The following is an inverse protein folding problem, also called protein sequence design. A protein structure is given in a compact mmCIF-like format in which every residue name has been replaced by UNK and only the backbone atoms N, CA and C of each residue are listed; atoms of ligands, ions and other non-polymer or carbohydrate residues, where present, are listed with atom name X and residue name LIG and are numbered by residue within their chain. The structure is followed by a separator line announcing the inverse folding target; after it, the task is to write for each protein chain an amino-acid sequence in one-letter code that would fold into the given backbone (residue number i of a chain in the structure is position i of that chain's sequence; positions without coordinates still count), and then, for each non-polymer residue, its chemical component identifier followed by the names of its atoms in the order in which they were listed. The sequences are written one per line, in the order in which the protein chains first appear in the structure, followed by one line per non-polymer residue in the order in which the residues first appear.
data_IF_329513530267
#
_entry.id   IF_329513530267
#
_cell.length_a   1.000
_cell.length_b   1.000
_cell.length_c   1.000
_cell.angle_alpha   90.00
_cell.angle_beta   90.00
_cell.angle_gamma   90.00
#
_symmetry.space_group_name_H-M   'P 1'
#
loop_
_entity.id
_entity.type
_entity.pdbx_description
1 polymer ?
#
# COMPACT_ATOMS: atom_id res chain seq x y z
N UNK A 1 -0.91 -34.86 -10.80
CA UNK A 1 -0.91 -33.38 -10.11
C UNK A 1 -1.07 -33.47 -8.99
N UNK A 2 0.14 -33.47 -8.03
CA UNK A 2 -0.02 -32.09 -6.80
C UNK A 2 1.82 -32.15 -6.90
N UNK A 3 1.61 -30.76 -6.87
CA UNK A 3 2.88 -29.89 -6.42
C UNK A 3 3.53 -30.21 -5.34
N UNK A 4 4.88 -31.11 -4.98
CA UNK A 4 5.60 -31.26 -3.90
C UNK A 4 6.58 -29.97 -4.24
N UNK A 5 6.30 -28.77 -4.43
CA UNK A 5 7.59 -27.67 -4.80
C UNK A 5 7.93 -26.99 -3.86
N UNK A 6 7.91 -27.12 -2.22
CA UNK A 6 8.23 -25.89 -1.46
C UNK A 6 8.80 -26.62 -0.33
N UNK A 7 8.72 -28.29 -0.20
CA UNK A 7 9.42 -28.34 0.90
C UNK A 7 11.06 -29.02 0.60
N UNK A 8 11.87 -28.50 -0.32
CA UNK A 8 12.80 -29.05 -0.85
C UNK A 8 14.28 -27.92 -0.62
N UNK A 9 13.83 -26.74 0.05
CA UNK A 9 14.55 -25.99 0.26
C UNK A 9 14.94 -26.06 1.74
N UNK A 10 13.83 -26.20 2.46
CA UNK A 10 13.70 -25.90 3.88
C UNK A 10 14.26 -27.35 4.52
N UNK A 11 14.04 -28.86 3.20
CA UNK A 11 14.94 -29.78 3.57
C UNK A 11 16.98 -29.73 3.75
N UNK A 12 16.64 -29.02 2.67
CA UNK A 12 18.22 -28.66 2.28
C UNK A 12 18.69 -27.83 3.58
N UNK A 13 17.75 -26.61 4.09
CA UNK A 13 18.73 -26.37 5.29
C UNK A 13 18.69 -27.08 6.47
N UNK A 14 17.57 -28.26 6.78
CA UNK A 14 17.83 -28.96 7.79
C UNK A 14 18.80 -30.11 7.87
N UNK A 15 18.41 -30.58 6.71
CA UNK A 15 20.02 -31.99 6.30
C UNK A 15 21.19 -31.01 6.39
N UNK A 16 21.37 -29.69 5.97
CA UNK A 16 22.93 -29.36 6.07
C UNK A 16 23.29 -29.09 7.39
N UNK A 17 22.05 -28.87 8.55
CA UNK A 17 22.58 -28.33 9.50
C UNK A 17 22.80 -29.32 10.37
N UNK A 18 22.15 -30.66 10.03
CA UNK A 18 22.50 -32.26 10.57
C UNK A 18 24.13 -32.26 10.08
N UNK A 19 24.55 -32.18 8.78
CA UNK A 19 25.53 -32.55 7.88
C UNK A 19 26.26 -32.00 9.00
N UNK A 20 26.39 -30.67 9.38
CA UNK A 20 27.85 -29.97 9.61
C UNK A 20 27.81 -30.12 11.50
N UNK A 21 26.97 -31.03 12.13
CA UNK A 21 27.02 -31.68 13.34
C UNK A 21 27.84 -33.39 13.41
N UNK A 22 27.70 -34.09 12.41
CA UNK A 22 27.93 -35.06 12.14
C UNK A 22 29.55 -35.17 11.47
N UNK A 23 29.96 -33.99 10.70
CA UNK A 23 31.31 -33.76 10.29
C UNK A 23 32.41 -33.80 11.52
N UNK A 24 31.48 -32.87 12.19
CA UNK A 24 32.23 -32.69 13.77
C UNK A 24 32.41 -33.96 14.91
N UNK A 25 32.31 -35.11 14.22
CA UNK A 25 32.67 -36.40 15.27
C UNK A 25 33.87 -37.43 14.64
N UNK A 26 35.35 -37.09 15.66
CA UNK A 26 36.51 -37.36 15.38
C UNK A 26 36.45 -38.70 15.69
N UNK A 27 36.81 -39.05 14.47
CA UNK A 27 37.82 -40.18 14.33
C UNK A 27 39.17 -40.12 14.80
N UNK A 28 40.07 -40.69 15.53
CA UNK A 28 40.58 -40.48 16.17
C UNK A 28 42.06 -40.54 15.15
N UNK A 29 42.40 -39.81 14.79
CA UNK A 29 43.59 -39.45 13.65
C UNK A 29 43.58 -37.55 13.29
N UNK A 30 43.99 -36.43 13.61
CA UNK A 30 44.62 -35.37 13.58
C UNK A 30 43.87 -34.60 12.33
N UNK A 31 42.64 -33.58 12.24
CA UNK A 31 41.89 -33.26 11.15
C UNK A 31 42.11 -31.54 11.01
N UNK A 32 42.49 -31.02 12.77
CA UNK A 32 42.35 -29.74 12.75
C UNK A 32 43.34 -28.86 13.73
N UNK A 33 44.00 -27.96 12.96
CA UNK A 33 45.08 -27.28 14.35
C UNK A 33 44.57 -26.33 14.68
N UNK A 34 44.52 -25.52 15.67
CA UNK A 34 44.59 -24.23 17.10
C UNK A 34 46.33 -23.71 16.38
N UNK A 35 47.23 -24.10 15.85
CA UNK A 35 48.69 -23.23 15.74
C UNK A 35 48.86 -22.55 14.39
N UNK A 36 48.72 -21.13 14.82
CA UNK A 36 48.34 -20.34 13.23
C UNK A 36 49.92 -20.68 12.39
N UNK A 37 51.11 -20.71 12.69
CA UNK A 37 51.59 -21.23 11.46
C UNK A 37 51.55 -22.31 10.97
N UNK A 38 50.81 -23.38 11.31
CA UNK A 38 50.60 -24.89 11.02
C UNK A 38 49.42 -24.99 10.20
N UNK A 39 48.65 -24.34 10.16
CA UNK A 39 47.26 -24.50 8.85
C UNK A 39 47.15 -23.23 7.70
N UNK A 40 48.96 -22.45 7.90
CA UNK A 40 49.26 -21.49 6.64
C UNK A 40 49.90 -21.64 6.19
N UNK A 41 50.58 -22.68 6.82
CA UNK A 41 51.75 -23.39 5.74
C UNK A 41 51.54 -24.51 5.07
N UNK A 42 50.56 -25.56 5.73
CA UNK A 42 50.27 -26.99 5.15
C UNK A 42 48.41 -26.97 4.60
N UNK A 43 48.51 -26.76 3.50
CA UNK A 43 46.84 -26.91 3.24
C UNK A 43 45.96 -28.17 3.11
N UNK A 44 46.67 -29.08 3.63
CA UNK A 44 46.09 -30.36 4.24
C UNK A 44 45.05 -30.53 6.05
N UNK A 45 46.00 -29.46 6.42
CA UNK A 45 45.66 -29.04 7.60
C UNK A 45 44.60 -27.79 8.00
N UNK A 46 43.26 -28.14 8.23
CA UNK A 46 42.36 -26.77 8.73
C UNK A 46 42.31 -26.08 9.79
N UNK A 47 41.73 -25.03 9.87
CA UNK A 47 41.54 -24.47 11.41
C UNK A 47 40.86 -24.93 12.00
N UNK A 48 40.90 -25.45 13.77
CA UNK A 48 39.78 -25.71 14.34
C UNK A 48 38.43 -24.54 14.42
N UNK A 49 37.18 -25.20 14.24
CA UNK A 49 36.20 -23.93 14.52
C UNK A 49 36.54 -23.46 15.84
N UNK A 50 36.51 -22.31 15.89
CA UNK A 50 36.59 -21.25 17.06
C UNK A 50 34.92 -21.12 17.27
N UNK A 51 34.90 -21.42 18.55
CA UNK A 51 33.12 -21.43 18.88
C UNK A 51 33.36 -19.96 19.48
N UNK A 52 32.71 -18.96 18.27
CA UNK A 52 33.30 -17.39 18.68
C UNK A 52 31.53 -17.35 18.91
N UNK A 53 31.46 -17.31 20.23
CA UNK A 53 29.63 -16.64 20.49
C UNK A 53 29.54 -14.98 20.27
N UNK A 54 30.35 -14.50 19.70
CA UNK A 54 30.83 -13.06 19.10
C UNK A 54 29.51 -13.00 18.15
N UNK A 55 30.10 -13.95 17.03
CA UNK A 55 29.35 -13.91 15.46
C UNK A 55 28.21 -14.04 15.69
N UNK A 56 27.63 -15.10 16.06
CA UNK A 56 25.83 -14.94 16.33
C UNK A 56 25.36 -14.07 17.56
N UNK A 57 25.99 -13.48 18.13
CA UNK A 57 25.32 -12.24 18.90
C UNK A 57 25.28 -10.99 17.86
N UNK A 58 26.63 -10.72 17.36
CA UNK A 58 26.28 -8.95 16.50
C UNK A 58 25.57 -9.88 15.15
N UNK A 59 25.33 -10.92 14.35
CA UNK A 59 24.33 -11.47 13.63
C UNK A 59 22.77 -11.16 13.73
N UNK A 60 22.81 -11.45 15.25
CA UNK A 60 21.61 -11.46 16.19
C UNK A 60 21.10 -9.74 16.02
N UNK A 61 21.64 -9.13 16.46
CA UNK A 61 21.71 -7.82 16.50
C UNK A 61 22.00 -7.03 15.15
N UNK A 62 22.46 -7.25 14.13
CA UNK A 62 22.44 -6.75 12.96
C UNK A 62 21.28 -6.96 12.17
N UNK A 63 20.44 -8.26 12.46
CA UNK A 63 18.96 -8.63 12.31
C UNK A 63 18.18 -7.53 13.11
N UNK A 64 18.41 -7.31 14.29
CA UNK A 64 17.24 -6.53 15.32
C UNK A 64 17.44 -4.87 14.87
N UNK A 65 18.51 -4.54 15.08
CA UNK A 65 18.64 -3.32 14.31
C UNK A 65 18.21 -2.75 12.90
N UNK A 66 18.54 -3.80 12.06
CA UNK A 66 17.78 -3.57 10.63
C UNK A 66 16.78 -3.37 10.67
N UNK A 67 15.75 -4.73 10.95
CA UNK A 67 14.43 -4.27 11.36
C UNK A 67 13.69 -3.46 12.50
N UNK A 68 14.62 -2.83 13.21
CA UNK A 68 14.12 -1.35 13.96
C UNK A 68 14.17 -0.53 13.12
N UNK A 69 15.30 -0.49 12.72
CA UNK A 69 15.28 1.25 11.73
C UNK A 69 14.71 0.88 10.24
N UNK A 70 14.44 0.04 9.49
CA UNK A 70 13.50 -0.45 9.16
C UNK A 70 12.35 0.36 8.87
N UNK A 71 11.96 -0.81 10.29
CA UNK A 71 10.40 -0.05 10.92
C UNK A 71 10.37 1.32 10.85
N UNK A 72 11.11 2.15 11.51
CA UNK A 72 11.30 3.24 11.85
C UNK A 72 11.15 4.28 10.18
N UNK A 73 11.84 3.76 9.14
CA UNK A 73 11.92 4.35 7.94
C UNK A 73 10.44 4.50 7.25
N UNK A 74 9.81 2.89 7.26
CA UNK A 74 8.87 2.47 6.60
C UNK A 74 7.48 3.08 7.40
N UNK A 75 7.44 3.61 8.88
CA UNK A 75 6.44 4.57 10.05
C UNK A 75 6.39 5.68 9.44
N UNK A 76 7.75 6.32 9.06
CA UNK A 76 7.60 7.72 8.14
C UNK A 76 7.48 7.67 7.14
N UNK A 77 7.21 6.61 6.42
CA UNK A 77 6.93 6.94 4.88
C UNK A 77 5.45 6.98 5.08
N UNK A 78 4.83 6.16 5.61
CA UNK A 78 3.60 5.69 5.85
C UNK A 78 3.28 6.76 6.76
N UNK A 79 2.71 7.46 7.44
CA UNK A 79 2.79 8.51 7.99
C UNK A 79 2.83 9.86 7.20
N UNK A 80 3.57 9.88 6.69
CA UNK A 80 3.62 10.86 5.37
C UNK A 80 2.95 10.87 4.13
N UNK A 81 2.60 9.28 3.87
CA UNK A 81 1.85 9.18 2.70
C UNK A 81 0.13 9.37 3.05
N UNK A 82 0.26 8.14 3.89
CA UNK A 82 -0.82 8.71 4.84
C UNK A 82 -1.84 10.21 5.04
N UNK A 83 -1.25 11.08 5.36
CA UNK A 83 -1.90 12.49 5.61
C UNK A 83 -1.99 13.30 3.71
N UNK A 84 -1.17 12.89 2.98
CA UNK A 84 -1.31 12.91 1.49
C UNK A 84 -2.58 12.17 0.67
N UNK A 85 -2.54 10.74 1.23
CA UNK A 85 -3.69 10.30 0.27
C UNK A 85 -4.96 10.36 1.51
N UNK A 86 -5.32 10.74 2.50
CA UNK A 86 -6.56 10.82 3.20
C UNK A 86 -7.06 12.56 2.86
N UNK A 87 -6.20 13.73 2.80
CA UNK A 87 -6.67 14.70 2.27
C UNK A 87 -7.06 14.78 0.84
N UNK A 88 -6.30 14.13 0.16
CA UNK A 88 -7.27 13.92 -1.84
C UNK A 88 -8.53 13.31 -1.17
N UNK A 89 -8.24 12.19 -0.64
CA UNK A 89 -9.32 11.12 -0.33
C UNK A 89 -10.48 11.68 0.00
N UNK A 90 -10.64 12.60 1.16
CA UNK A 90 -11.34 13.23 1.61
C UNK A 90 -12.13 13.90 1.25
N UNK A 91 -11.61 14.94 0.27
CA UNK A 91 -11.91 16.11 -0.58
C UNK A 91 -12.77 15.37 -2.29
N UNK A 92 -12.55 14.14 -2.47
CA UNK A 92 -13.10 13.61 -3.03
C UNK A 92 -14.31 12.94 -2.41
N UNK A 93 -14.52 12.58 -1.12
CA UNK A 93 -15.75 11.87 -0.79
C UNK A 93 -16.58 12.89 -0.61
N UNK A 94 -16.58 13.96 0.48
CA UNK A 94 -16.96 15.17 0.47
C UNK A 94 -17.58 15.54 -1.07
N UNK A 95 -17.04 15.80 -1.82
CA UNK A 95 -17.40 16.39 -3.43
C UNK A 95 -18.37 15.24 -3.54
N UNK A 96 -18.18 14.12 -3.64
CA UNK A 96 -19.51 13.17 -4.08
C UNK A 96 -20.06 12.84 -3.26
N UNK A 97 -20.62 12.79 -1.83
CA UNK A 97 -21.17 13.17 -1.26
C UNK A 97 -22.46 14.11 -1.30
N UNK A 98 -21.64 15.34 -1.75
CA UNK A 98 -22.48 16.64 -2.41
C UNK A 98 -23.30 16.67 -3.48
N UNK A 99 -22.42 16.01 -4.15
CA UNK A 99 -23.51 15.42 -5.89
C UNK A 99 -24.46 14.46 -5.39
N UNK A 100 -24.27 13.16 -4.51
CA UNK A 100 -25.19 12.45 -4.12
C UNK A 100 -26.64 13.58 -3.75
N UNK A 101 -26.23 14.11 -2.22
CA UNK A 101 -27.33 14.55 -1.43
C UNK A 101 -27.65 15.68 -2.51
N UNK A 102 -27.52 16.76 -3.48
CA UNK A 102 -28.22 17.60 -4.03
C UNK A 102 -29.15 16.83 -5.35
N UNK A 103 -28.55 15.59 -5.47
CA UNK A 103 -29.55 14.58 -6.56
C UNK A 103 -30.67 13.66 -5.40
N UNK A 104 -30.70 13.53 -4.57
CA UNK A 104 -31.58 13.22 -3.52
C UNK A 104 -32.53 14.48 -3.36
N UNK A 105 -32.28 15.60 -3.11
CA UNK A 105 -33.21 16.78 -2.58
C UNK A 105 -33.89 17.17 -3.75
N UNK A 106 -33.51 16.81 -4.83
CA UNK A 106 -34.84 16.78 -5.79
C UNK A 106 -35.68 16.07 -6.24
N UNK A 107 -35.00 14.50 -5.84
CA UNK A 107 -36.11 13.34 -5.99
C UNK A 107 -36.95 13.06 -4.83
N UNK A 108 -38.28 13.81 -4.60
CA UNK A 108 -39.19 12.71 -3.27
C UNK A 108 -39.24 12.11 -3.51
N UNK A 109 -39.03 11.55 -2.24
CA UNK A 109 -39.15 9.97 -1.81
C UNK A 109 -40.43 8.84 -2.51
N UNK A 110 -40.41 8.17 -2.93
CA UNK A 110 -41.12 7.34 -4.01
C UNK A 110 -42.50 6.76 -2.52
N UNK A 111 -43.70 7.38 -2.40
CA UNK A 111 -44.48 7.49 -3.27
C UNK A 111 -45.37 8.85 -3.76
N UNK A 112 -44.40 9.55 -3.47
CA UNK A 112 -44.89 11.13 -2.97
C UNK A 112 -44.64 12.35 -4.36
N UNK A 113 -43.64 11.14 -5.15
CA UNK A 113 -43.14 12.01 -6.64
C UNK A 113 -44.33 12.61 -7.20
N UNK A 114 -45.37 11.27 -7.95
CA UNK A 114 -46.40 11.56 -8.86
C UNK A 114 -46.98 12.90 -8.67
N UNK A 115 -47.63 12.93 -7.32
CA UNK A 115 -48.59 13.77 -7.04
C UNK A 115 -47.61 15.45 -6.92
N UNK A 116 -46.00 15.57 -6.69
CA UNK A 116 -45.33 17.00 -6.70
C UNK A 116 -45.30 17.17 -8.11
N UNK A 117 -44.84 16.08 -8.95
CA UNK A 117 -44.62 16.29 -10.48
C UNK A 117 -45.91 17.37 -10.74
N UNK A 118 -47.11 16.58 -10.75
CA UNK A 118 -48.02 16.98 -11.28
C UNK A 118 -48.40 18.49 -10.99
N UNK A 119 -48.35 18.98 -9.32
CA UNK A 119 -48.05 20.41 -8.91
C UNK A 119 -47.67 21.25 -9.71
N UNK A 120 -45.96 20.33 -9.51
CA UNK A 120 -44.87 21.25 -10.58
C UNK A 120 -45.06 22.02 -11.64
N UNK A 121 -45.74 20.82 -12.84
CA UNK A 121 -46.03 21.08 -13.99
C UNK A 121 -47.03 21.70 -13.90
N UNK A 122 -48.24 21.98 -13.10
CA UNK A 122 -49.47 23.00 -13.36
C UNK A 122 -49.08 24.59 -13.01
N UNK A 123 -48.42 24.56 -11.96
CA UNK A 123 -47.70 25.83 -11.38
C UNK A 123 -46.64 26.70 -12.29
N UNK A 124 -46.24 25.48 -13.03
CA UNK A 124 -45.31 25.75 -14.45
C UNK A 124 -45.68 26.57 -15.46
N UNK A 125 -46.35 25.74 -16.13
CA UNK A 125 -47.23 26.30 -16.84
C UNK A 125 -48.37 27.42 -16.52
N UNK A 126 -48.63 27.81 -15.65
CA UNK A 126 -49.51 29.21 -14.79
C UNK A 126 -48.28 29.97 -14.85
N UNK A 127 -47.38 30.00 -14.66
CA UNK A 127 -46.44 31.03 -14.20
C UNK A 127 -45.35 31.16 -15.33
N UNK A 128 -45.39 30.27 -16.40
CA UNK A 128 -44.42 30.57 -17.33
C UNK A 128 -45.31 31.76 -18.92
N UNK A 129 -46.09 31.69 -18.65
CA UNK A 129 -46.96 32.58 -19.69
C UNK A 129 -47.10 34.13 -19.14
N UNK A 130 -47.00 34.19 -17.52
CA UNK A 130 -46.92 35.10 -16.82
C UNK A 130 -45.06 35.99 -16.52
N UNK A 131 -43.92 35.33 -16.37
CA UNK A 131 -42.73 35.37 -16.44
C UNK A 131 -41.31 34.91 -16.83
N UNK A 132 -41.16 34.94 -18.21
CA UNK A 132 -39.80 34.38 -18.64
C UNK A 132 -38.40 34.50 -18.22
N UNK A 133 -38.44 34.92 -17.17
CA UNK A 133 -37.08 35.93 -16.86
C UNK A 133 -36.37 34.86 -15.68
N UNK A 134 -36.85 33.78 -14.63
CA UNK A 134 -36.51 33.36 -13.61
C UNK A 134 -36.20 31.82 -14.05
N UNK A 135 -35.90 31.48 -15.43
CA UNK A 135 -35.23 30.66 -14.89
C UNK A 135 -33.84 30.37 -15.22
N UNK A 136 -33.33 31.63 -15.78
CA UNK A 136 -31.86 31.81 -15.39
C UNK A 136 -30.97 31.76 -14.25
N UNK A 137 -31.45 31.32 -13.35
CA UNK A 137 -30.37 31.46 -12.22
C UNK A 137 -30.11 30.12 -11.72
N UNK A 138 -30.66 29.25 -11.69
CA UNK A 138 -30.35 27.62 -11.62
C UNK A 138 -29.56 26.86 -12.64
N UNK A 139 -29.58 27.64 -13.95
CA UNK A 139 -28.87 27.12 -14.92
C UNK A 139 -27.33 27.23 -14.76
N UNK A 140 -26.92 28.88 -14.32
CA UNK A 140 -25.92 29.86 -13.86
C UNK A 140 -24.89 28.45 -13.03
N UNK A 141 -25.44 28.49 -11.61
CA UNK A 141 -25.02 27.68 -10.78
C UNK A 141 -24.38 25.99 -11.00
N UNK A 142 -25.27 25.45 -11.82
CA UNK A 142 -24.89 24.09 -11.97
C UNK A 142 -23.48 23.97 -13.21
N UNK A 143 -23.56 25.00 -13.93
CA UNK A 143 -22.47 25.42 -15.27
C UNK A 143 -21.14 25.47 -14.32
N UNK A 144 -21.16 26.07 -13.20
CA UNK A 144 -20.18 26.49 -12.22
C UNK A 144 -19.48 25.10 -11.58
N UNK A 145 -20.56 24.80 -11.32
CA UNK A 145 -20.25 23.42 -10.83
C UNK A 145 -19.59 22.24 -12.05
N UNK A 146 -20.02 22.23 -12.70
CA UNK A 146 -19.94 21.24 -13.91
C UNK A 146 -17.94 21.47 -14.19
N UNK A 147 -17.90 23.01 -14.44
CA UNK A 147 -16.59 23.74 -14.32
C UNK A 147 -15.27 22.75 -13.78
N UNK A 148 -16.08 23.48 -12.17
CA UNK A 148 -15.28 22.56 -11.04
C UNK A 148 -15.11 21.17 -11.09
N UNK A 149 -16.04 20.20 -11.44
CA UNK A 149 -15.71 19.10 -12.00
C UNK A 149 -14.86 18.57 -12.83
N UNK A 150 -14.79 19.28 -14.16
CA UNK A 150 -14.00 19.35 -15.13
C UNK A 150 -12.46 19.51 -14.96
N UNK A 151 -12.56 20.50 -13.56
CA UNK A 151 -11.22 20.86 -13.59
C UNK A 151 -10.52 19.95 -12.59
N UNK A 152 -10.85 19.36 -11.90
CA UNK A 152 -10.99 18.66 -11.06
C UNK A 152 -10.52 17.15 -11.94
N UNK A 153 -11.48 16.84 -12.77
CA UNK A 153 -11.11 15.38 -13.66
C UNK A 153 -9.99 15.70 -14.68
N UNK A 154 -9.35 17.22 -14.89
CA UNK A 154 -8.14 17.60 -15.48
C UNK A 154 -6.55 17.28 -14.41
N UNK A 155 -7.10 17.81 -13.07
CA UNK A 155 -5.93 18.38 -12.46
C UNK A 155 -5.60 16.02 -12.61
N UNK A 156 -6.62 14.92 -12.00
CA UNK A 156 -6.33 13.41 -11.95
C UNK A 156 -5.56 13.21 -13.05
N UNK A 157 -6.40 13.81 -14.69
CA UNK A 157 -5.38 13.32 -15.61
C UNK A 157 -3.84 13.92 -15.75
N UNK A 158 -3.70 14.77 -15.71
CA UNK A 158 -2.47 15.21 -15.21
C UNK A 158 -1.65 15.07 -14.62
N UNK A 159 -2.03 14.08 -12.86
CA UNK A 159 -1.78 13.55 -12.13
C UNK A 159 -0.85 12.21 -12.31
N UNK A 160 -2.19 11.33 -13.21
CA UNK A 160 -1.65 10.02 -13.78
C UNK A 160 -0.41 10.28 -14.75
N UNK A 161 -0.91 11.18 -15.68
CA UNK A 161 0.53 11.25 -16.83
C UNK A 161 1.55 11.70 -15.96
N UNK A 162 1.86 12.41 -14.94
CA UNK A 162 3.04 12.35 -13.90
C UNK A 162 3.71 11.00 -13.32
N UNK A 163 2.70 10.12 -13.24
CA UNK A 163 3.19 8.83 -12.66
C UNK A 163 3.14 7.71 -13.49
N UNK A 164 2.79 7.65 -15.07
CA UNK A 164 3.34 7.06 -15.52
C UNK A 164 4.59 7.36 -16.72
N UNK A 165 4.85 8.93 -16.21
CA UNK A 165 6.53 9.23 -17.33
C UNK A 165 7.35 9.35 -16.30
N UNK A 166 7.05 8.85 -15.05
CA UNK A 166 8.38 8.56 -14.08
C UNK A 166 8.55 6.80 -13.99
#
# INVERSE_FOLDING_TARGET
MSWNGSTTWIQAYTCNLENTSKINKPSDDSGCTNNATLWKTDASVERCPTADWITPVIAAFYMMLTNWLLLNIVIAMFSSRFERIQQKSEQKWRYYRHSVVIDYEHRIPSPLNFPFRILSVINYTTKHECCPCLGKKTQGNMENMLRKQRQFAKEIIEEEKHRNTK
#
